data_IF_906086548155
#
_entry.id   IF_906086548155
#
_cell.length_a   1.000
_cell.length_b   1.000
_cell.length_c   1.000
_cell.angle_alpha   90.00
_cell.angle_beta   90.00
_cell.angle_gamma   90.00
#
_symmetry.space_group_name_H-M   'P 1'
#
loop_
_entity.id
_entity.type
_entity.pdbx_description
1 polymer ?
#
# COMPACT_ATOMS: atom_id res chain seq x y z
N UNK A 1 46.69 28.12 -3.47
CA UNK A 1 44.85 28.02 -3.17
C UNK A 1 44.42 26.59 -4.39
N UNK A 2 44.76 25.89 -3.56
CA UNK A 2 44.79 24.39 -4.71
C UNK A 2 42.90 23.71 -3.81
N UNK A 3 42.23 23.33 -4.28
CA UNK A 3 41.16 22.62 -4.43
C UNK A 3 40.92 21.40 -4.13
N UNK A 4 40.83 20.95 -2.91
CA UNK A 4 41.40 19.76 -2.27
C UNK A 4 39.54 18.76 -2.79
N UNK A 5 39.49 17.84 -3.56
CA UNK A 5 38.70 17.47 -4.18
C UNK A 5 38.59 16.00 -3.61
N UNK A 6 38.33 15.69 -2.52
CA UNK A 6 37.87 14.07 -2.34
C UNK A 6 36.86 13.40 -2.44
N UNK A 7 36.56 13.39 -3.19
CA UNK A 7 35.49 12.95 -3.73
C UNK A 7 35.67 11.20 -3.73
N UNK A 8 34.90 11.10 -2.52
CA UNK A 8 35.07 9.07 -2.24
C UNK A 8 34.49 8.16 -3.44
N UNK A 9 35.61 7.60 -4.06
CA UNK A 9 35.16 7.19 -5.54
C UNK A 9 33.91 5.51 -4.89
N UNK A 10 32.90 5.34 -4.94
CA UNK A 10 32.61 4.13 -5.13
C UNK A 10 32.02 3.42 -4.26
N UNK A 11 31.38 3.89 -3.09
CA UNK A 11 30.56 3.37 -2.13
C UNK A 11 29.15 2.62 -2.70
N UNK A 12 29.18 1.65 -3.34
CA UNK A 12 27.64 1.30 -4.01
C UNK A 12 26.94 0.92 -2.39
N UNK A 13 25.63 1.81 -2.87
CA UNK A 13 24.80 1.24 -1.66
C UNK A 13 24.36 0.14 -1.79
N UNK A 14 24.36 -0.52 -0.43
CA UNK A 14 23.92 -2.42 -0.88
C UNK A 14 22.43 -1.93 -1.25
N UNK A 15 22.41 -3.24 -2.10
CA UNK A 15 21.12 -3.57 -2.59
C UNK A 15 20.31 -3.62 -0.95
N UNK A 16 19.90 -2.72 -0.90
CA UNK A 16 18.50 -2.63 0.07
C UNK A 16 17.64 -3.37 -0.14
N UNK A 17 17.00 -4.71 0.16
CA UNK A 17 15.69 -5.65 -0.07
C UNK A 17 14.60 -4.66 1.09
N UNK A 18 13.74 -3.30 0.54
CA UNK A 18 12.91 -2.94 1.71
C UNK A 18 11.85 -4.01 1.37
N UNK A 19 10.89 -4.02 2.51
CA UNK A 19 9.66 -4.30 2.18
C UNK A 19 8.65 -3.74 2.77
N UNK A 20 7.83 -2.49 2.17
CA UNK A 20 6.91 -1.58 2.53
C UNK A 20 6.34 -2.31 3.66
N UNK A 21 6.02 -1.84 4.80
CA UNK A 21 4.33 -1.84 5.84
C UNK A 21 3.28 -1.73 5.47
N UNK A 22 2.99 -1.31 4.15
CA UNK A 22 1.77 -0.77 3.82
C UNK A 22 1.80 -0.85 2.10
N UNK A 23 1.44 -1.31 1.46
CA UNK A 23 1.38 -1.40 0.36
C UNK A 23 0.09 -1.24 -0.59
N UNK A 24 -0.51 -0.09 -1.66
CA UNK A 24 -1.92 0.80 -1.69
C UNK A 24 -1.92 0.21 -3.32
N UNK A 25 -2.65 -0.61 -3.89
CA UNK A 25 -2.99 -1.06 -5.03
C UNK A 25 -4.47 0.20 -5.28
N UNK A 26 -4.36 1.12 -6.40
CA UNK A 26 -5.69 1.16 -7.35
C UNK A 26 -6.11 0.51 -8.61
N UNK A 27 -6.86 0.13 -8.52
CA UNK A 27 -7.37 -0.92 -9.35
C UNK A 27 -8.09 -0.08 -10.84
N UNK A 28 -6.94 -0.65 -11.99
CA UNK A 28 -7.01 -0.01 -13.33
C UNK A 28 -7.68 -0.24 -14.38
N UNK A 29 -9.40 -0.67 -14.46
CA UNK A 29 -9.65 -1.09 -15.64
C UNK A 29 -10.29 -2.59 -14.94
N UNK A 30 -10.08 -3.26 -15.73
CA UNK A 30 -11.11 -4.89 -15.71
C UNK A 30 -10.08 -6.21 -15.02
N UNK A 31 -9.97 -6.33 -13.74
CA UNK A 31 -9.19 -7.73 -13.43
C UNK A 31 -10.33 -8.04 -12.37
N UNK A 32 -10.22 -9.35 -12.37
CA UNK A 32 -11.06 -10.06 -11.91
C UNK A 32 -10.50 -10.42 -10.18
N UNK A 33 -11.67 -10.32 -9.48
CA UNK A 33 -11.85 -10.65 -7.98
C UNK A 33 -10.66 -11.47 -7.45
N UNK A 34 -10.05 -12.76 -8.53
CA UNK A 34 -9.19 -13.27 -8.07
C UNK A 34 -7.53 -13.08 -8.21
N UNK A 35 -7.33 -12.32 -9.13
CA UNK A 35 -6.32 -11.73 -9.73
C UNK A 35 -5.96 -10.49 -8.28
N UNK A 36 -6.87 -9.71 -7.77
CA UNK A 36 -6.34 -8.94 -6.95
C UNK A 36 -6.22 -9.43 -5.83
N UNK A 37 -7.10 -10.72 -5.37
CA UNK A 37 -6.69 -11.11 -4.45
C UNK A 37 -5.11 -11.93 -4.70
N UNK A 38 -4.84 -12.63 -5.52
CA UNK A 38 -3.57 -13.36 -5.42
C UNK A 38 -2.55 -11.89 -5.61
N UNK A 39 -2.39 -11.09 -5.88
CA UNK A 39 -1.66 -10.00 -6.14
C UNK A 39 -1.52 -9.60 -4.31
N UNK A 40 -2.64 -9.36 -3.86
CA UNK A 40 -2.24 -8.94 -2.33
C UNK A 40 -2.10 -9.72 -1.59
N UNK A 41 -1.98 -11.40 -1.81
CA UNK A 41 -1.49 -12.51 -0.68
C UNK A 41 0.08 -12.59 -1.68
N UNK A 42 0.17 -12.30 -2.33
CA UNK A 42 2.45 -12.15 -2.84
C UNK A 42 2.46 -11.14 -2.15
N UNK A 43 1.85 -10.12 -1.84
CA UNK A 43 2.44 -9.14 -1.17
C UNK A 43 2.77 -9.18 0.63
N UNK A 44 1.37 -9.80 1.19
CA UNK A 44 1.56 -9.92 2.63
C UNK A 44 2.84 -11.54 2.48
N UNK A 45 3.07 -12.61 1.16
CA UNK A 45 4.22 -13.34 1.30
C UNK A 45 5.33 -13.08 1.38
N UNK A 46 5.62 -11.40 0.53
CA UNK A 46 7.25 -10.97 0.98
C UNK A 46 7.39 -10.25 2.00
N UNK A 47 6.53 -10.24 2.72
CA UNK A 47 6.46 -9.57 4.18
C UNK A 47 5.81 -8.29 4.69
N UNK A 48 5.01 -7.81 3.42
CA UNK A 48 4.05 -6.49 3.93
C UNK A 48 2.96 -7.04 4.66
N UNK A 49 2.73 -5.94 5.98
CA UNK A 49 1.65 -6.21 6.79
C UNK A 49 0.54 -6.04 6.17
N UNK A 50 0.68 -4.79 5.73
CA UNK A 50 -1.20 -4.36 5.23
C UNK A 50 -1.20 -4.41 3.98
N UNK A 51 -2.35 -4.90 2.99
CA UNK A 51 -2.49 -4.45 1.55
C UNK A 51 -3.65 -3.82 1.35
N UNK A 52 -3.97 -2.57 0.57
CA UNK A 52 -5.23 -2.18 0.35
C UNK A 52 -5.15 -2.30 -1.00
N UNK A 53 -6.60 -2.59 -1.24
CA UNK A 53 -6.76 -2.89 -2.83
C UNK A 53 -8.47 -1.82 -2.93
N UNK A 54 -7.79 -0.68 -3.49
CA UNK A 54 -9.27 0.68 -3.61
C UNK A 54 -9.29 0.08 -5.15
N UNK A 55 -10.81 -0.05 -5.35
CA UNK A 55 -11.66 -0.36 -6.31
C UNK A 55 -12.42 0.95 -6.46
N UNK A 56 -11.97 2.19 -7.20
CA UNK A 56 -13.04 3.23 -7.49
C UNK A 56 -14.03 3.31 -8.17
N UNK A 57 -14.05 1.64 -9.24
CA UNK A 57 -15.50 1.86 -9.81
C UNK A 57 -16.60 1.07 -9.11
N UNK A 58 -15.89 1.07 -7.57
CA UNK A 58 -17.26 0.10 -6.92
C UNK A 58 -17.29 1.22 -5.95
N UNK A 59 -16.24 2.19 -5.65
CA UNK A 59 -16.24 2.92 -4.45
C UNK A 59 -15.96 1.69 -3.13
N UNK A 60 -15.24 0.84 -3.04
CA UNK A 60 -14.51 -0.46 -2.54
C UNK A 60 -13.39 -0.42 -1.91
N UNK A 61 -13.03 -0.63 -0.92
CA UNK A 61 -11.40 -0.55 -0.28
C UNK A 61 -11.72 -1.87 0.22
N UNK A 62 -10.95 -2.98 -0.28
CA UNK A 62 -10.72 -4.18 0.39
C UNK A 62 -9.27 -3.77 0.95
N UNK A 63 -9.34 -4.23 2.58
CA UNK A 63 -8.35 -4.34 3.59
C UNK A 63 -8.16 -5.78 3.52
N UNK A 64 -6.71 -6.10 3.40
CA UNK A 64 -5.87 -7.50 3.83
C UNK A 64 -4.77 -7.10 5.11
N UNK A 65 -4.62 -7.69 6.05
CA UNK A 65 -4.13 -7.17 7.27
C UNK A 65 -3.83 -8.83 8.23
N UNK A 66 -2.28 -9.22 7.53
CA UNK A 66 -1.98 -10.66 8.10
C UNK A 66 -2.94 -11.73 7.11
N UNK A 67 -3.69 -12.05 8.17
CA UNK A 67 -4.77 -13.28 7.91
C UNK A 67 -6.23 -12.68 7.60
N UNK A 68 -6.67 -11.38 8.23
CA UNK A 68 -7.80 -10.87 8.23
C UNK A 68 -7.94 -10.19 6.68
N UNK A 69 -8.90 -10.07 6.46
CA UNK A 69 -9.53 -9.85 5.42
C UNK A 69 -11.03 -8.86 5.27
N UNK A 70 -11.34 -7.59 4.90
CA UNK A 70 -12.44 -7.00 4.89
C UNK A 70 -12.27 -6.24 3.82
N UNK A 71 -13.60 -5.67 3.38
CA UNK A 71 -14.59 -5.05 2.31
C UNK A 71 -14.99 -3.90 2.71
N UNK A 72 -14.67 -2.89 2.66
CA UNK A 72 -15.19 -1.69 2.89
C UNK A 72 -16.07 -0.76 2.04
N UNK A 73 -17.18 -0.31 2.26
CA UNK A 73 -18.11 0.43 1.80
C UNK A 73 -18.89 1.37 2.46
N UNK A 74 -19.53 2.26 1.14
CA UNK A 74 -20.17 3.63 2.04
C UNK A 74 -20.07 4.67 2.82
N UNK A 75 -20.05 4.91 4.10
CA UNK A 75 -19.69 5.40 5.34
C UNK A 75 -18.56 4.58 6.27
N UNK A 76 -18.22 3.94 5.90
CA UNK A 76 -17.11 2.97 6.24
C UNK A 76 -15.72 4.27 6.70
N UNK A 77 -14.82 3.69 7.62
CA UNK A 77 -13.82 4.24 7.76
C UNK A 77 -12.33 3.22 7.59
N UNK A 78 -11.70 3.89 6.61
CA UNK A 78 -10.36 3.01 6.34
C UNK A 78 -9.35 3.73 7.49
N UNK A 79 -8.91 2.70 8.37
CA UNK A 79 -8.12 2.58 9.25
C UNK A 79 -6.27 2.13 9.01
N UNK A 80 -5.42 3.08 9.52
CA UNK A 80 -4.16 2.60 9.46
C UNK A 80 -4.08 1.58 10.37
N UNK A 81 -4.62 1.34 11.06
CA UNK A 81 -4.37 0.07 12.24
C UNK A 81 -3.12 0.28 12.84
N UNK A 82 -2.50 -0.34 13.35
CA UNK A 82 -0.50 -0.68 14.30
C UNK A 82 0.25 -0.49 12.94
N UNK A 83 -0.10 -0.78 11.36
CA UNK A 83 0.76 0.02 10.31
C UNK A 83 1.01 0.88 10.16
N UNK A 84 0.04 2.03 10.19
CA UNK A 84 0.02 3.57 9.97
C UNK A 84 -0.87 3.68 11.44
N UNK A 85 -0.25 4.09 12.72
CA UNK A 85 -1.70 4.46 13.65
C UNK A 85 -1.55 5.97 13.80
N UNK A 86 -3.00 5.83 13.91
CA UNK A 86 -3.91 7.49 13.83
C UNK A 86 -4.25 7.89 12.80
N UNK A 87 -3.75 6.90 11.37
CA UNK A 87 -4.24 6.84 10.23
C UNK A 87 -5.65 6.94 9.73
N UNK A 88 -6.44 7.47 9.99
CA UNK A 88 -8.37 7.17 9.32
C UNK A 88 -8.71 8.21 8.10
N UNK A 89 -9.78 7.62 7.66
CA UNK A 89 -10.11 7.74 6.47
C UNK A 89 -11.43 7.52 6.00
N UNK A 90 -12.54 8.36 5.93
CA UNK A 90 -14.05 8.30 5.79
C UNK A 90 -13.99 7.80 4.27
N UNK A 91 -14.87 6.69 3.86
CA UNK A 91 -14.80 6.22 2.09
C UNK A 91 -15.19 7.42 1.47
N UNK A 92 -16.44 8.01 2.42
CA UNK A 92 -16.84 9.33 1.48
C UNK A 92 -16.00 10.55 1.16
N UNK A 93 -14.78 10.51 2.00
CA UNK A 93 -13.82 11.84 1.93
C UNK A 93 -13.03 10.83 0.79
N UNK A 94 -12.28 9.55 0.75
CA UNK A 94 -11.57 8.93 0.02
C UNK A 94 -11.81 8.74 -1.58
N UNK A 95 -13.12 8.88 -1.71
CA UNK A 95 -13.96 8.71 -3.20
C UNK A 95 -14.03 9.97 -3.38
N UNK A 96 -14.57 11.15 -3.11
CA UNK A 96 -15.23 12.38 -2.96
C UNK A 96 -16.66 12.04 -2.87
N UNK A 97 -17.82 13.21 -3.46
CA UNK A 97 -19.12 13.55 -3.48
C UNK A 97 -19.54 12.70 -4.84
N UNK A 98 -20.47 11.77 -4.63
CA UNK A 98 -21.16 10.77 -5.74
C UNK A 98 -21.46 11.83 -6.73
#
# INVERSE_FOLDING_TARGET
MTYDSHWVTGSRVPDIILVPALTVEVVSGRYTPSALDAKAQRYLADGVRMVWVIDPAKRQVTVYHGEQTSILSGDDTLLGSDVIPGFEVPLTRLFGAA
#
